data_IF_612162973815
#
_entry.id   IF_612162973815
#
_cell.length_a   1.000
_cell.length_b   1.000
_cell.length_c   1.000
_cell.angle_alpha   90.00
_cell.angle_beta   90.00
_cell.angle_gamma   90.00
#
_symmetry.space_group_name_H-M   'P 1'
#
loop_
_entity.id
_entity.type
_entity.pdbx_description
1 polymer ?
#
# COMPACT_ATOMS: atom_id res chain seq x y z
N UNK A 1 17.20 -11.41 7.67
CA UNK A 1 16.23 -10.62 7.89
C UNK A 1 15.10 -10.92 6.66
N UNK A 2 13.92 -11.37 7.31
CA UNK A 2 12.82 -11.71 6.40
C UNK A 2 11.66 -10.08 6.15
N UNK A 3 11.69 -9.56 4.85
CA UNK A 3 10.94 -8.35 4.97
C UNK A 3 9.36 -9.02 5.00
N UNK A 4 8.75 -8.24 5.71
CA UNK A 4 7.21 -8.24 5.81
C UNK A 4 6.45 -7.58 4.52
N UNK A 5 5.91 -8.40 4.13
CA UNK A 5 5.10 -7.33 3.00
C UNK A 5 3.02 -7.64 3.18
N UNK A 6 2.78 -6.31 3.50
CA UNK A 6 1.51 -6.20 3.91
C UNK A 6 0.48 -5.74 2.76
N UNK A 7 -0.39 -6.79 1.92
CA UNK A 7 -0.75 -6.06 1.06
C UNK A 7 -2.28 -5.93 1.33
N UNK A 8 -3.68 -4.54 1.26
CA UNK A 8 -4.45 -4.16 1.26
C UNK A 8 -5.02 -4.35 -0.14
N UNK A 9 -6.36 -4.54 -0.64
CA UNK A 9 -7.12 -4.07 -1.63
C UNK A 9 -8.23 -3.67 -1.29
N UNK A 10 -8.83 -2.70 -2.03
CA UNK A 10 -9.93 -2.00 -1.62
C UNK A 10 -10.82 -1.51 -2.86
N UNK A 11 -12.01 -1.60 -3.11
CA UNK A 11 -12.54 -0.90 -4.30
C UNK A 11 -14.20 -1.74 -4.83
N UNK A 12 -14.80 -1.27 -5.14
CA UNK A 12 -16.09 -1.57 -5.86
C UNK A 12 -16.09 -1.79 -7.21
N UNK A 13 -16.93 -3.04 -7.12
CA UNK A 13 -17.67 -3.16 -8.76
C UNK A 13 -18.95 -3.64 -9.16
N UNK A 14 -19.58 -2.99 -9.97
CA UNK A 14 -20.79 -3.13 -10.70
C UNK A 14 -20.79 -4.51 -11.14
N UNK A 15 -20.23 -5.90 -11.16
CA UNK A 15 -20.18 -7.00 -11.34
C UNK A 15 -20.73 -7.22 -12.70
N UNK A 16 -20.45 -6.00 -14.00
CA UNK A 16 -20.36 -6.51 -15.55
C UNK A 16 -18.66 -6.66 -15.56
N UNK A 17 -17.95 -5.33 -15.65
CA UNK A 17 -16.78 -5.13 -15.90
C UNK A 17 -16.27 -3.63 -15.08
N UNK A 18 -17.29 -2.31 -15.14
CA UNK A 18 -16.57 -1.46 -14.38
C UNK A 18 -16.32 -1.07 -12.93
N UNK A 19 -15.08 -0.65 -12.86
CA UNK A 19 -14.92 -1.02 -11.18
C UNK A 19 -13.84 -0.27 -11.07
N UNK A 20 -13.51 0.67 -10.05
CA UNK A 20 -12.41 1.18 -8.93
C UNK A 20 -11.61 0.39 -7.85
N UNK A 21 -10.51 0.19 -8.22
CA UNK A 21 -9.39 -0.59 -6.95
C UNK A 21 -8.42 0.14 -6.63
N UNK A 22 -8.13 0.25 -5.24
CA UNK A 22 -7.62 0.97 -4.99
C UNK A 22 -6.18 -0.50 -4.11
N UNK A 23 -5.08 -0.77 -4.53
CA UNK A 23 -4.25 -1.59 -4.22
C UNK A 23 -3.10 -0.79 -3.48
N UNK A 24 -2.68 -0.89 -1.53
CA UNK A 24 -2.04 -0.70 -0.98
C UNK A 24 -0.66 -1.66 -0.71
N UNK A 25 0.48 -1.94 -1.13
CA UNK A 25 1.31 -2.47 -0.61
C UNK A 25 2.33 -1.72 0.36
N UNK A 26 2.62 -2.58 1.65
CA UNK A 26 3.77 -2.12 2.31
C UNK A 26 4.81 -3.16 3.15
N UNK A 27 5.86 -2.74 2.01
CA UNK A 27 7.36 -3.22 2.79
C UNK A 27 7.87 -2.78 4.11
N UNK A 28 8.21 -3.60 5.12
CA UNK A 28 8.61 -3.66 6.28
C UNK A 28 9.47 -4.29 6.32
N UNK A 29 10.83 -3.22 6.71
CA UNK A 29 12.08 -4.08 6.95
C UNK A 29 12.83 -3.29 8.17
N UNK A 30 13.20 -4.22 8.98
CA UNK A 30 13.86 -3.48 10.08
C UNK A 30 15.55 -2.96 9.95
N UNK A 31 15.53 -1.69 10.42
CA UNK A 31 16.93 -0.79 10.03
C UNK A 31 17.58 -0.40 11.15
N UNK A 32 19.03 -0.44 11.26
CA UNK A 32 19.55 0.20 13.19
C UNK A 32 19.07 1.73 13.84
N UNK A 33 18.69 1.67 14.85
CA UNK A 33 18.42 3.05 15.14
C UNK A 33 18.54 3.47 16.56
N UNK A 34 18.97 4.52 16.93
CA UNK A 34 19.74 5.24 18.23
C UNK A 34 19.07 4.44 19.10
N UNK A 35 17.92 3.97 19.33
CA UNK A 35 17.42 3.45 20.73
C UNK A 35 16.79 1.51 20.64
N UNK A 36 17.41 1.06 19.17
CA UNK A 36 17.05 -0.23 18.97
C UNK A 36 16.85 -0.72 17.72
N UNK A 37 15.96 -0.92 16.92
CA UNK A 37 15.53 -1.05 15.10
C UNK A 37 14.51 -0.13 15.17
N UNK A 38 14.76 0.94 14.34
CA UNK A 38 13.16 1.16 13.50
C UNK A 38 12.96 0.15 12.61
N UNK A 39 11.82 0.99 11.59
CA UNK A 39 11.24 0.27 10.60
C UNK A 39 11.24 1.25 9.30
N UNK A 40 11.81 0.70 8.89
CA UNK A 40 11.42 1.46 7.29
C UNK A 40 10.06 0.59 6.71
N UNK A 41 8.97 1.94 6.15
CA UNK A 41 8.17 1.51 5.36
C UNK A 41 7.99 1.97 4.01
N UNK A 42 8.50 1.12 3.16
CA UNK A 42 8.33 1.73 1.87
C UNK A 42 6.54 1.21 1.32
N UNK A 43 6.12 1.97 0.98
CA UNK A 43 4.38 2.06 0.47
C UNK A 43 4.67 2.14 -0.86
N UNK A 44 3.46 1.10 -1.76
CA UNK A 44 3.08 1.84 -2.90
C UNK A 44 1.70 1.18 -2.80
N UNK A 45 0.99 1.97 -4.00
CA UNK A 45 -0.60 2.44 -4.06
C UNK A 45 -0.59 1.92 -5.59
N UNK A 46 -1.11 1.30 -5.57
CA UNK A 46 -1.68 1.55 -7.49
C UNK A 46 -3.30 1.57 -7.63
N UNK A 47 -4.03 2.79 -8.30
CA UNK A 47 -5.53 2.62 -8.39
C UNK A 47 -5.51 2.10 -9.84
N UNK A 48 -6.26 1.47 -9.83
CA UNK A 48 -7.08 0.52 -10.78
C UNK A 48 -8.28 0.60 -11.28
N UNK A 49 -8.66 1.16 -12.72
CA UNK A 49 -9.83 1.39 -13.26
C UNK A 49 -10.38 0.56 -14.31
N UNK A 50 -11.09 -0.21 -14.35
CA UNK A 50 -11.93 -1.13 -15.12
C UNK A 50 -12.53 -0.97 -16.27
N UNK A 51 -12.54 -0.94 -16.99
CA UNK A 51 -14.25 -0.50 -18.11
C UNK A 51 -14.49 -1.76 -19.46
N UNK A 52 -15.60 -1.72 -20.03
CA UNK A 52 -15.50 -3.03 -20.83
C UNK A 52 -15.10 -1.81 -22.14
N UNK A 53 -14.32 -2.39 -23.27
CA UNK A 53 -14.10 -2.36 -24.07
C UNK A 53 -14.88 -2.38 -25.29
N UNK A 54 -14.96 -1.64 -26.80
CA UNK A 54 -15.26 -2.03 -27.59
C UNK A 54 -15.65 -3.12 -28.58
N UNK A 55 -14.85 -3.96 -27.87
CA UNK A 55 -14.66 -5.43 -28.27
C UNK A 55 -15.34 -6.10 -27.33
N UNK A 56 -15.88 -5.99 -26.32
CA UNK A 56 -16.81 -6.78 -24.95
C UNK A 56 -15.59 -7.17 -24.03
N UNK A 57 -14.57 -6.55 -24.19
CA UNK A 57 -13.65 -7.40 -23.26
C UNK A 57 -13.38 -6.05 -22.03
N UNK A 58 -12.84 -6.43 -20.60
CA UNK A 58 -12.55 -5.69 -19.62
C UNK A 58 -11.11 -5.42 -19.77
N UNK A 59 -11.21 -3.98 -19.86
CA UNK A 59 -9.71 -3.47 -20.07
C UNK A 59 -9.55 -2.70 -18.53
N UNK A 60 -8.75 -3.15 -17.97
CA UNK A 60 -8.04 -2.26 -16.64
C UNK A 60 -6.99 -1.71 -17.14
N UNK A 61 -6.87 -0.28 -16.37
CA UNK A 61 -5.51 0.26 -16.80
C UNK A 61 -5.05 0.89 -15.09
N UNK A 62 -3.91 0.75 -15.12
CA UNK A 62 -3.25 0.81 -13.30
C UNK A 62 -2.66 2.70 -13.30
N UNK A 63 -2.63 2.69 -12.37
CA UNK A 63 -1.87 4.03 -12.53
C UNK A 63 -0.81 3.91 -10.90
N UNK A 64 0.27 3.58 -11.11
CA UNK A 64 0.84 3.50 -10.14
C UNK A 64 1.04 5.64 -9.03
N UNK A 65 0.79 5.60 -7.88
CA UNK A 65 1.34 6.52 -7.09
C UNK A 65 2.76 6.54 -6.77
N UNK A 66 3.41 7.43 -6.73
CA UNK A 66 4.75 7.96 -6.94
C UNK A 66 5.39 7.26 -4.82
N UNK A 67 6.31 6.34 -4.93
CA UNK A 67 6.21 5.68 -3.59
C UNK A 67 6.65 6.34 -2.98
N UNK A 68 6.40 6.20 -1.15
CA UNK A 68 7.11 6.55 -0.21
C UNK A 68 7.58 6.01 0.31
N UNK A 69 8.57 6.58 1.27
CA UNK A 69 9.11 5.28 2.09
C UNK A 69 8.97 6.22 3.72
N UNK A 70 8.49 5.37 4.80
CA UNK A 70 8.10 6.32 5.78
C UNK A 70 9.26 5.22 7.43
N UNK A 71 9.99 5.64 7.78
CA UNK A 71 10.59 5.54 9.26
C UNK A 71 9.66 5.66 10.28
N UNK A 72 9.88 4.48 11.00
CA UNK A 72 8.88 4.60 12.30
C UNK A 72 10.12 4.11 13.04
N UNK A 73 10.28 5.05 14.06
CA UNK A 73 11.50 5.40 14.92
C UNK A 73 11.46 4.51 16.23
N UNK A 74 11.63 3.62 16.38
CA UNK A 74 11.45 3.19 17.93
C UNK A 74 11.99 4.12 18.85
N UNK A 75 11.40 4.42 20.22
CA UNK A 75 11.27 5.09 21.24
C UNK A 75 11.78 4.17 22.46
N UNK A 76 12.46 2.99 22.45
CA UNK A 76 13.13 2.33 23.67
C UNK A 76 11.53 1.52 24.07
N UNK A 77 10.43 1.87 23.56
CA UNK A 77 9.12 0.98 24.14
C UNK A 77 8.35 0.53 23.16
N UNK A 78 8.01 1.38 22.23
CA UNK A 78 7.18 1.26 21.39
C UNK A 78 7.58 2.03 19.74
N UNK A 79 7.13 1.74 18.49
CA UNK A 79 6.58 2.69 17.48
C UNK A 79 5.78 3.74 17.56
N UNK A 80 5.79 4.81 17.48
CA UNK A 80 5.22 6.08 17.26
C UNK A 80 4.69 6.22 15.98
N UNK A 81 3.06 5.57 15.22
CA UNK A 81 2.74 5.28 14.22
C UNK A 81 2.26 6.23 13.77
N UNK A 82 2.44 7.13 13.07
CA UNK A 82 1.62 8.62 12.36
C UNK A 82 0.19 7.98 12.49
N UNK A 83 -0.81 8.63 12.47
CA UNK A 83 -2.02 9.07 11.97
C UNK A 83 -2.59 8.25 10.61
N UNK A 84 -1.63 9.15 9.83
CA UNK A 84 -1.83 8.40 8.18
C UNK A 84 -1.73 6.84 7.85
N UNK A 85 -1.33 6.44 9.09
CA UNK A 85 -1.89 4.66 8.56
C UNK A 85 -2.42 4.07 9.25
N UNK A 86 -3.41 4.81 10.07
CA UNK A 86 -4.77 4.76 10.78
C UNK A 86 -5.53 4.53 9.65
N UNK A 87 -6.25 3.25 9.60
CA UNK A 87 -7.57 2.96 8.84
C UNK A 87 -8.31 4.28 8.59
N UNK A 88 -8.54 4.27 7.90
CA UNK A 88 -9.96 5.17 7.25
C UNK A 88 -10.70 4.12 7.03
#
# INVERSE_FOLDING_TARGET
MNDLIVQRSQGEWDLSCAGQTVVTERLLRMIPGPKGRDLSVLERITQSTSKEAKSGECNTTDQAVAPRTIRLSFDGMRYDVPRLFQRR
#
